data_IF_133661330378
#
_entry.id   IF_133661330378
#
_cell.length_a   1.000
_cell.length_b   1.000
_cell.length_c   1.000
_cell.angle_alpha   90.00
_cell.angle_beta   90.00
_cell.angle_gamma   90.00
#
_symmetry.space_group_name_H-M   'P 1'
#
loop_
_entity.id
_entity.type
_entity.pdbx_description
1 polymer ?
#
# COMPACT_ATOMS: atom_id res chain seq x y z
N UNK A 1 16.37 -16.27 -3.27
CA UNK A 1 15.63 -16.37 -4.25
C UNK A 1 14.75 -14.88 -4.71
N UNK A 2 14.01 -14.32 -4.25
CA UNK A 2 13.57 -12.88 -4.69
C UNK A 2 14.90 -11.43 -4.32
N UNK A 3 15.45 -12.22 -2.32
CA UNK A 3 16.43 -11.41 -2.53
C UNK A 3 17.57 -10.92 -3.20
N UNK A 4 17.57 -11.62 -3.47
CA UNK A 4 19.22 -12.13 -4.36
C UNK A 4 19.13 -11.27 -5.57
N UNK A 5 17.73 -11.16 -6.57
CA UNK A 5 17.29 -10.62 -7.75
C UNK A 5 17.41 -9.00 -7.32
N UNK A 6 16.99 -9.11 -6.01
CA UNK A 6 16.91 -7.38 -5.56
C UNK A 6 18.13 -7.14 -5.30
N UNK A 7 19.16 -7.50 -4.82
CA UNK A 7 20.66 -7.62 -4.49
C UNK A 7 21.22 -7.52 -6.09
N UNK A 8 21.39 -7.93 -7.02
CA UNK A 8 21.71 -7.59 -8.45
C UNK A 8 21.26 -6.54 -9.55
N UNK A 9 19.57 -6.30 -9.05
CA UNK A 9 19.07 -5.20 -9.71
C UNK A 9 19.30 -3.61 -8.86
N UNK A 10 19.77 -3.61 -7.51
CA UNK A 10 20.60 -2.77 -7.28
C UNK A 10 21.95 -1.87 -7.67
N UNK A 11 22.93 -3.03 -8.65
CA UNK A 11 24.04 -3.13 -9.23
C UNK A 11 24.22 -3.19 -10.70
N UNK A 12 22.71 -3.49 -11.50
CA UNK A 12 22.89 -3.44 -12.95
C UNK A 12 21.80 -2.86 -13.23
N UNK A 13 22.17 -1.00 -13.72
CA UNK A 13 21.43 -0.17 -14.19
C UNK A 13 20.27 -0.60 -14.81
N UNK A 14 20.62 -1.72 -16.14
CA UNK A 14 19.85 -1.85 -16.91
C UNK A 14 18.56 -2.60 -15.91
N UNK A 15 18.70 -3.84 -14.96
CA UNK A 15 17.71 -4.22 -13.99
C UNK A 15 17.23 -3.13 -13.69
N UNK A 16 18.04 -1.93 -12.82
CA UNK A 16 17.05 -0.82 -11.66
C UNK A 16 16.42 -0.07 -12.54
N UNK A 17 16.59 0.31 -13.90
CA UNK A 17 15.30 0.59 -14.50
C UNK A 17 14.56 0.10 -15.01
N UNK A 18 14.64 -1.30 -15.27
CA UNK A 18 13.14 -2.21 -15.42
C UNK A 18 12.51 -1.91 -13.81
N UNK A 19 13.09 -2.36 -12.92
CA UNK A 19 12.30 -2.60 -11.77
C UNK A 19 11.73 -0.69 -11.27
N UNK A 20 12.25 0.19 -11.78
CA UNK A 20 11.66 1.31 -11.79
C UNK A 20 10.59 1.70 -12.29
N UNK A 21 10.01 1.27 -14.05
CA UNK A 21 9.09 0.83 -14.80
C UNK A 21 8.56 0.11 -14.38
N UNK A 22 8.34 -0.97 -13.66
CA UNK A 22 7.89 -2.17 -13.27
C UNK A 22 7.12 -1.57 -11.92
N UNK A 23 7.41 -0.26 -11.19
CA UNK A 23 7.06 -0.01 -9.69
C UNK A 23 6.17 0.81 -9.96
N UNK A 24 6.18 2.06 -11.48
CA UNK A 24 5.80 3.18 -11.92
C UNK A 24 4.62 2.48 -12.24
N UNK A 25 4.46 1.58 -12.91
CA UNK A 25 2.65 1.00 -13.89
C UNK A 25 2.29 0.34 -12.56
N UNK A 26 2.48 -0.26 -11.41
CA UNK A 26 2.54 -0.89 -10.40
C UNK A 26 1.11 0.29 -9.46
N UNK A 27 2.26 1.75 -9.48
CA UNK A 27 1.96 2.64 -8.72
C UNK A 27 0.87 3.13 -9.49
N UNK A 28 0.72 3.70 -10.88
CA UNK A 28 -0.43 4.26 -12.07
C UNK A 28 -1.62 3.37 -11.71
N UNK A 29 -1.35 1.63 -11.58
CA UNK A 29 -2.23 0.87 -11.78
C UNK A 29 -3.69 1.69 -10.07
N UNK A 30 -2.76 1.68 -9.01
CA UNK A 30 -3.33 1.55 -7.70
C UNK A 30 -3.66 3.22 -7.68
N UNK A 31 -3.04 3.93 -8.23
CA UNK A 31 -3.50 5.51 -8.01
C UNK A 31 -4.67 5.54 -8.79
N UNK A 32 -4.96 4.99 -9.72
CA UNK A 32 -6.18 5.09 -10.56
C UNK A 32 -7.36 4.18 -9.69
N UNK A 33 -7.16 3.64 -9.01
CA UNK A 33 -8.36 2.82 -8.04
C UNK A 33 -8.75 3.90 -6.99
N UNK A 34 -7.56 4.56 -6.27
CA UNK A 34 -7.54 5.47 -5.33
C UNK A 34 -8.55 6.53 -5.89
N UNK A 35 -8.02 7.18 -6.86
CA UNK A 35 -9.02 8.26 -7.33
C UNK A 35 -10.23 7.91 -7.65
N UNK A 36 -10.47 7.06 -8.21
CA UNK A 36 -12.02 6.43 -8.16
C UNK A 36 -12.52 6.68 -6.88
N UNK A 37 -12.11 5.77 -6.37
CA UNK A 37 -12.65 5.89 -4.34
C UNK A 37 -12.56 7.43 -3.77
N UNK A 38 -11.71 8.39 -4.27
CA UNK A 38 -12.16 9.66 -3.68
C UNK A 38 -12.87 10.59 -4.45
N UNK A 39 -12.96 10.26 -5.66
CA UNK A 39 -14.34 10.79 -6.36
C UNK A 39 -15.57 10.65 -6.32
N UNK A 40 -15.79 9.32 -6.03
CA UNK A 40 -17.29 8.37 -5.42
C UNK A 40 -17.83 8.53 -4.39
N UNK A 41 -16.29 9.12 -3.12
CA UNK A 41 -16.49 9.41 -1.81
C UNK A 41 -16.41 8.28 -1.30
N UNK A 42 -16.00 7.19 -0.97
CA UNK A 42 -16.12 6.19 -0.34
C UNK A 42 -14.28 6.55 0.77
N UNK A 43 -13.60 7.25 0.17
CA UNK A 43 -12.03 7.27 0.11
C UNK A 43 -12.11 8.60 1.09
N UNK A 44 -11.32 8.92 2.13
CA UNK A 44 -11.02 10.57 2.18
C UNK A 44 -10.26 11.08 0.90
N UNK A 45 -10.40 12.48 1.21
CA UNK A 45 -9.64 12.96 0.00
C UNK A 45 -7.61 12.91 0.37
N UNK A 46 -6.89 12.49 -0.84
CA UNK A 46 -6.07 12.52 -0.73
C UNK A 46 -5.10 12.12 -1.69
N UNK A 47 -3.90 12.53 -1.84
CA UNK A 47 -3.05 12.72 -3.23
C UNK A 47 -2.83 10.94 -3.90
N UNK A 48 -3.18 10.57 -4.97
CA UNK A 48 -3.62 9.15 -5.49
C UNK A 48 -2.29 8.44 -5.72
N UNK A 49 -1.43 9.22 -5.92
CA UNK A 49 0.43 9.39 -6.40
C UNK A 49 0.86 8.45 -4.79
N UNK A 50 1.09 9.56 -4.26
CA UNK A 50 1.41 9.12 -2.34
C UNK A 50 0.30 8.46 -1.88
N UNK A 51 -0.57 7.68 -2.13
CA UNK A 51 -1.28 6.91 -1.42
C UNK A 51 -1.22 5.25 -1.87
N UNK A 52 -0.67 5.81 -3.66
CA UNK A 52 -0.40 4.60 -4.38
C UNK A 52 1.23 4.12 -3.80
N UNK A 53 1.93 4.92 -3.54
CA UNK A 53 3.26 4.45 -2.82
C UNK A 53 3.17 3.65 -1.46
N UNK A 54 2.67 4.08 -0.82
CA UNK A 54 1.93 3.29 0.71
C UNK A 54 1.61 2.49 0.13
N UNK A 55 0.17 1.98 0.02
CA UNK A 55 -0.01 1.13 -0.38
C UNK A 55 0.93 -0.02 -1.25
N UNK A 56 1.52 0.36 -2.04
CA UNK A 56 2.62 -0.78 -2.78
C UNK A 56 3.60 -1.07 -1.30
N UNK A 57 4.21 -0.35 -0.52
CA UNK A 57 4.68 -0.66 0.17
C UNK A 57 4.27 -1.18 1.45
N UNK A 58 2.98 -1.39 1.49
CA UNK A 58 2.72 -2.29 2.66
C UNK A 58 2.34 -3.49 2.57
N UNK A 59 2.27 -3.87 0.49
CA UNK A 59 2.23 -5.14 0.01
C UNK A 59 3.33 -5.41 0.02
N UNK A 60 4.36 -5.08 -0.58
CA UNK A 60 5.93 -5.41 -0.33
C UNK A 60 6.52 -5.53 0.56
N UNK A 61 6.31 -4.86 1.96
CA UNK A 61 6.72 -5.09 3.39
C UNK A 61 6.11 -6.21 4.01
N UNK A 62 4.37 -6.55 3.98
CA UNK A 62 3.87 -7.70 4.39
C UNK A 62 4.32 -9.03 3.35
N UNK A 63 4.58 -8.68 2.27
CA UNK A 63 5.10 -10.12 1.53
C UNK A 63 6.81 -10.60 1.92
N UNK A 64 7.58 -9.69 2.07
CA UNK A 64 8.96 -9.79 2.54
C UNK A 64 9.31 -10.56 3.82
N UNK A 65 8.00 -10.29 4.72
CA UNK A 65 8.04 -10.51 6.34
C UNK A 65 7.58 -12.11 5.96
N UNK A 66 6.20 -12.52 5.47
CA UNK A 66 5.99 -14.25 5.12
C UNK A 66 6.94 -14.75 4.46
N UNK A 67 8.04 -14.45 3.35
CA UNK A 67 9.18 -14.63 2.22
C UNK A 67 10.42 -14.92 4.01
N UNK A 68 10.43 -14.38 4.90
CA UNK A 68 11.31 -14.85 5.39
C UNK A 68 10.89 -15.69 6.70
N UNK A 69 9.32 -15.93 7.23
CA UNK A 69 9.02 -16.12 8.17
C UNK A 69 7.78 -16.69 7.62
N UNK A 70 7.64 -18.00 6.72
CA UNK A 70 6.38 -18.35 6.33
C UNK A 70 5.59 -18.85 7.71
N UNK A 71 5.67 -18.92 8.84
CA UNK A 71 5.11 -19.02 10.39
C UNK A 71 4.27 -18.26 10.50
N UNK A 72 5.23 -17.04 10.72
CA UNK A 72 4.67 -15.39 10.99
C UNK A 72 2.80 -15.08 11.10
N UNK A 73 2.32 -16.08 9.79
CA UNK A 73 0.67 -15.74 9.41
C UNK A 73 0.53 -16.76 8.46
N UNK A 74 -0.94 -17.28 8.53
CA UNK A 74 -1.33 -17.49 7.58
C UNK A 74 -1.78 -16.77 6.46
N UNK A 75 -1.53 -16.67 5.22
CA UNK A 75 -2.09 -16.11 3.82
C UNK A 75 -3.30 -15.26 4.24
N UNK A 76 -4.62 -16.29 4.48
CA UNK A 76 -5.79 -15.32 4.43
C UNK A 76 -5.62 -14.50 6.00
N UNK A 77 -5.09 -14.74 6.88
CA UNK A 77 -4.81 -13.78 7.82
C UNK A 77 -3.97 -12.76 7.66
N UNK A 78 -2.78 -12.89 6.58
CA UNK A 78 -2.17 -11.67 5.93
C UNK A 78 -2.73 -10.33 4.85
N UNK A 79 -4.08 -10.87 4.20
CA UNK A 79 -4.76 -10.34 3.39
C UNK A 79 -5.78 -9.59 4.44
N UNK A 80 -6.19 -9.95 5.21
CA UNK A 80 -7.13 -9.12 6.19
C UNK A 80 -6.32 -8.31 7.06
N UNK A 81 -5.42 -8.49 7.72
CA UNK A 81 -4.41 -7.70 8.11
C UNK A 81 -4.07 -6.18 6.75
N UNK A 82 -3.79 -6.52 5.87
CA UNK A 82 -3.79 -5.45 4.35
C UNK A 82 -5.03 -4.67 4.36
N UNK A 83 -5.85 -5.17 4.20
CA UNK A 83 -7.14 -4.78 4.39
C UNK A 83 -7.43 -3.84 5.56
N UNK A 84 -7.47 -4.42 6.23
CA UNK A 84 -7.69 -3.21 7.63
C UNK A 84 -7.12 -2.05 7.71
N UNK A 85 -5.57 -2.68 7.63
CA UNK A 85 -4.65 -0.88 7.01
C UNK A 85 -4.86 -0.24 5.92
N UNK A 86 -5.54 -0.69 4.78
CA UNK A 86 -5.73 0.14 4.07
C UNK A 86 -7.35 0.62 3.75
N UNK A 87 -8.16 0.05 4.40
CA UNK A 87 -9.24 0.85 5.22
C UNK A 87 -9.11 1.90 6.47
N UNK A 88 -8.17 1.43 7.16
CA UNK A 88 -7.97 2.61 8.21
C UNK A 88 -7.02 4.02 7.62
N UNK A 89 -5.98 3.25 6.45
CA UNK A 89 -5.45 4.60 5.76
C UNK A 89 -6.46 5.39 4.87
N UNK A 90 -7.32 4.79 4.19
CA UNK A 90 -8.07 5.37 3.00
C UNK A 90 -9.36 5.71 3.24
N UNK A 91 -10.12 5.42 4.39
CA UNK A 91 -11.25 5.41 5.39
C UNK A 91 -11.67 6.98 5.22
N UNK A 92 -12.98 7.44 5.33
CA UNK A 92 -13.16 8.74 5.68
C UNK A 92 -12.71 9.36 7.15
N UNK A 93 -12.18 10.23 7.63
CA UNK A 93 -11.18 10.71 9.18
C UNK A 93 -12.55 10.78 10.06
N UNK A 94 -12.61 9.48 10.62
CA UNK A 94 -13.42 9.91 12.05
C UNK A 94 -13.37 11.08 12.49
N UNK A 95 -14.54 12.10 12.58
CA UNK A 95 -14.39 13.13 12.97
C UNK A 95 -14.09 13.26 14.91
N UNK A 96 -13.56 14.15 15.32
CA UNK A 96 -13.45 13.91 16.78
C UNK A 96 -14.98 13.80 17.00
N UNK A 97 -15.20 13.56 18.24
CA UNK A 97 -16.44 13.60 18.90
C UNK A 97 -16.81 15.24 19.41
N UNK A 98 -17.81 15.07 19.49
CA UNK A 98 -18.29 16.48 19.03
C UNK A 98 -18.60 16.51 20.80
N UNK A 99 -17.96 17.37 21.28
CA UNK A 99 -18.40 17.77 22.78
C UNK A 99 -19.44 18.67 22.83
N UNK A 100 -20.31 18.29 23.36
CA UNK A 100 -21.86 18.73 23.18
C UNK A 100 -21.78 20.14 23.43
N UNK A 101 -22.37 21.01 23.02
CA UNK A 101 -22.31 22.24 23.44
C UNK A 101 -23.70 22.07 24.45
N UNK A 102 -22.77 22.34 25.87
CA UNK A 102 -23.43 22.64 27.41
C UNK A 102 -23.93 24.10 27.05
N UNK A 103 -25.89 24.29 27.14
CA UNK A 103 -26.37 24.79 27.24
C UNK A 103 -26.22 26.63 26.42
#
# INVERSE_FOLDING_TARGET
>A
MFIEFWGETLHDPALAALNARSYTRARRLIGRVVAAGVAEGPFRRVDAGEAAAVILALLDGLSLQLTFDPGLMPTARAERVCEAALLAYLGPRRAPPRHGGAR
#
